data_IF_143114615131
#
_entry.id   IF_143114615131
#
_cell.length_a   1.000
_cell.length_b   1.000
_cell.length_c   1.000
_cell.angle_alpha   90.00
_cell.angle_beta   90.00
_cell.angle_gamma   90.00
#
_symmetry.space_group_name_H-M   'P 1'
#
loop_
_entity.id
_entity.type
_entity.pdbx_description
1 polymer ?
#
# COMPACT_ATOMS: atom_id res chain seq x y z
N UNK A 1 19.68 31.97 2.24
CA UNK A 1 18.92 31.23 2.25
C UNK A 1 18.48 30.30 1.23
N UNK A 2 19.55 29.01 1.91
CA UNK A 2 19.46 27.99 0.52
C UNK A 2 17.87 27.18 1.04
N UNK A 3 17.32 26.92 0.32
CA UNK A 3 16.18 25.94 0.00
C UNK A 3 17.03 24.38 0.17
N UNK A 4 15.99 24.14 1.50
CA UNK A 4 16.41 22.77 1.95
C UNK A 4 15.54 21.87 1.22
N UNK A 5 16.15 21.18 0.33
CA UNK A 5 15.97 20.20 -0.51
C UNK A 5 14.78 18.88 0.39
N UNK A 6 13.87 18.75 -0.06
CA UNK A 6 13.22 17.38 0.67
C UNK A 6 14.00 16.06 0.50
N UNK A 7 13.80 15.79 0.89
CA UNK A 7 14.21 14.17 0.94
C UNK A 7 13.61 13.47 0.53
N UNK A 8 13.43 13.38 -0.72
CA UNK A 8 12.50 12.15 -1.58
C UNK A 8 13.17 11.11 -1.95
N UNK A 9 12.47 9.91 -1.68
CA UNK A 9 13.22 8.43 -1.59
C UNK A 9 13.98 8.22 -3.12
N UNK A 10 14.90 8.66 -3.22
CA UNK A 10 15.33 8.37 -4.28
C UNK A 10 16.15 6.80 -4.40
N UNK A 11 15.26 6.28 -4.38
CA UNK A 11 16.12 5.01 -4.72
C UNK A 11 17.30 4.67 -5.85
N UNK A 12 18.68 4.90 -5.50
CA UNK A 12 19.46 4.73 -6.35
C UNK A 12 18.94 3.50 -7.30
N UNK A 13 19.25 4.12 -8.50
CA UNK A 13 18.79 3.15 -9.88
C UNK A 13 20.00 2.53 -10.40
N UNK A 14 21.35 2.31 -9.54
CA UNK A 14 22.14 1.40 -10.23
C UNK A 14 22.33 -0.12 -9.71
N UNK A 15 21.29 -1.17 -10.08
CA UNK A 15 21.32 -2.31 -10.43
C UNK A 15 23.12 -3.03 -10.46
N UNK A 16 23.36 -3.79 -10.01
CA UNK A 16 24.00 -5.14 -10.18
C UNK A 16 23.24 -6.21 -11.10
N UNK A 17 23.33 -6.70 -12.12
CA UNK A 17 22.39 -7.52 -12.91
C UNK A 17 21.92 -8.73 -12.41
N UNK A 18 22.23 -8.89 -11.07
CA UNK A 18 21.79 -10.46 -10.20
C UNK A 18 21.27 -9.52 -9.38
N UNK A 19 20.57 -8.71 -8.73
CA UNK A 19 19.81 -7.99 -8.38
C UNK A 19 18.10 -7.77 -9.11
N UNK A 20 18.15 -7.82 -9.89
CA UNK A 20 17.34 -7.68 -10.96
C UNK A 20 16.24 -9.14 -11.00
N UNK A 21 16.79 -10.35 -11.45
CA UNK A 21 15.95 -11.31 -11.57
C UNK A 21 15.73 -11.81 -10.09
N UNK A 22 16.05 -11.48 -8.72
CA UNK A 22 15.76 -12.25 -7.77
C UNK A 22 14.62 -10.97 -7.49
N UNK A 23 14.62 -9.98 -7.63
CA UNK A 23 13.88 -8.68 -7.46
C UNK A 23 12.11 -9.28 -8.52
N UNK A 24 12.75 -9.38 -9.86
CA UNK A 24 11.40 -9.94 -10.37
C UNK A 24 11.21 -11.11 -9.94
N UNK A 25 11.88 -11.91 -9.78
CA UNK A 25 10.76 -13.01 -9.40
C UNK A 25 10.09 -12.88 -8.24
N UNK A 26 10.16 -12.18 -6.82
CA UNK A 26 9.64 -11.83 -5.61
C UNK A 26 8.68 -11.21 -6.30
N UNK A 27 8.29 -9.85 -7.13
CA UNK A 27 7.25 -8.99 -7.72
C UNK A 27 6.41 -10.02 -8.94
N UNK A 28 7.06 -11.45 -9.04
CA UNK A 28 5.69 -11.98 -9.97
C UNK A 28 5.05 -12.83 -8.67
N UNK A 29 5.90 -13.02 -7.16
CA UNK A 29 5.19 -14.30 -6.70
C UNK A 29 4.03 -13.85 -6.36
N UNK A 30 2.74 -14.62 -6.54
CA UNK A 30 1.50 -14.67 -5.36
C UNK A 30 1.52 -13.88 -4.31
N UNK A 31 0.72 -13.24 -3.78
CA UNK A 31 0.30 -12.41 -2.68
C UNK A 31 1.05 -13.23 -0.98
N UNK A 32 0.20 -14.30 -1.06
CA UNK A 32 0.78 -15.58 -0.12
C UNK A 32 1.90 -15.68 -0.32
N UNK A 33 2.59 -16.19 -0.82
CA UNK A 33 4.06 -16.70 -0.94
C UNK A 33 4.93 -15.27 -0.50
N UNK A 34 4.07 -14.05 -0.97
CA UNK A 34 4.78 -13.17 -0.52
C UNK A 34 5.17 -12.63 0.64
N UNK A 35 3.92 -12.83 1.51
CA UNK A 35 3.74 -12.29 2.65
C UNK A 35 4.27 -13.07 3.46
N UNK A 36 4.22 -14.92 3.04
CA UNK A 36 5.33 -15.63 4.01
C UNK A 36 6.29 -16.03 4.28
N UNK A 37 7.06 -15.34 2.68
CA UNK A 37 8.40 -14.94 2.61
C UNK A 37 8.84 -13.58 3.63
N UNK A 38 7.72 -13.08 3.37
CA UNK A 38 8.44 -11.42 4.74
C UNK A 38 7.98 -11.98 6.17
N UNK A 39 7.14 -12.59 6.64
CA UNK A 39 6.79 -13.19 7.82
C UNK A 39 7.98 -13.93 8.05
N UNK A 40 9.17 -14.82 7.11
CA UNK A 40 9.29 -16.05 7.46
C UNK A 40 11.12 -15.13 8.19
N UNK A 41 11.03 -13.64 6.96
CA UNK A 41 11.96 -13.12 7.33
C UNK A 41 12.53 -12.18 8.76
N UNK A 42 11.05 -11.87 8.93
CA UNK A 42 11.00 -11.03 10.10
C UNK A 42 11.37 -12.55 11.26
N UNK A 43 10.81 -13.65 11.17
CA UNK A 43 10.71 -14.47 12.15
C UNK A 43 12.27 -14.94 12.36
N UNK A 44 13.37 -14.65 11.65
CA UNK A 44 14.56 -14.86 11.96
C UNK A 44 15.47 -14.10 13.02
N UNK A 45 15.93 -14.58 14.09
CA UNK A 45 16.69 -14.09 14.82
C UNK A 45 17.80 -13.28 14.67
N UNK A 46 18.07 -13.67 13.66
CA UNK A 46 19.58 -12.92 13.70
C UNK A 46 19.31 -10.97 12.45
N UNK A 47 17.46 -11.40 11.79
CA UNK A 47 16.71 -10.44 11.55
C UNK A 47 16.53 -9.52 12.43
N UNK A 48 16.13 -9.79 13.40
CA UNK A 48 15.41 -9.48 14.99
C UNK A 48 16.38 -8.57 15.17
N UNK A 49 17.79 -9.07 15.39
CA UNK A 49 19.54 -7.76 15.62
C UNK A 49 19.52 -7.45 14.93
N UNK A 50 19.39 -7.31 13.29
CA UNK A 50 19.40 -5.99 12.78
C UNK A 50 18.84 -4.81 12.64
N UNK A 51 17.26 -5.22 13.18
CA UNK A 51 16.82 -4.12 13.53
C UNK A 51 16.97 -3.37 15.01
N UNK A 52 17.57 -3.87 15.88
CA UNK A 52 18.51 -3.38 17.00
C UNK A 52 19.30 -2.49 16.77
N UNK A 53 19.30 -1.68 17.47
CA UNK A 53 20.49 -0.84 17.51
C UNK A 53 21.64 -1.29 17.65
N UNK A 54 23.27 -1.06 17.09
CA UNK A 54 23.95 -2.17 16.41
C UNK A 54 25.57 -0.85 17.83
N UNK A 55 26.59 -1.23 17.92
CA UNK A 55 27.67 -0.54 18.22
C UNK A 55 28.03 0.93 17.83
N UNK A 56 27.32 1.11 16.90
CA UNK A 56 27.22 2.88 16.56
C UNK A 56 25.82 3.26 16.99
N UNK A 57 25.20 3.20 17.53
CA UNK A 57 23.56 3.40 18.23
C UNK A 57 22.76 3.54 17.12
N UNK A 58 22.86 2.89 15.81
CA UNK A 58 22.16 2.99 14.35
C UNK A 58 21.77 1.25 14.27
N UNK A 59 20.30 1.16 14.34
CA UNK A 59 20.19 -0.23 13.52
C UNK A 59 20.61 -0.07 12.62
N UNK A 60 21.08 -1.57 11.94
CA UNK A 60 21.45 -1.52 10.45
C UNK A 60 20.03 -1.24 9.46
N UNK A 61 18.84 -2.24 9.99
CA UNK A 61 17.64 -2.30 8.93
C UNK A 61 16.95 -1.25 9.88
N UNK A 62 15.89 -0.05 9.26
CA UNK A 62 15.14 0.35 10.08
C UNK A 62 14.05 0.48 9.60
N UNK A 63 12.64 0.08 10.34
CA UNK A 63 10.80 0.14 9.65
C UNK A 63 11.04 1.05 9.25
N UNK A 64 10.21 1.82 8.42
CA UNK A 64 9.45 3.21 7.78
C UNK A 64 8.02 2.73 7.17
N UNK A 65 7.22 3.35 8.12
CA UNK A 65 5.90 3.67 7.30
C UNK A 65 5.58 4.06 6.27
N UNK A 66 4.90 4.04 5.45
CA UNK A 66 4.01 4.43 4.23
C UNK A 66 3.08 5.84 4.54
N UNK A 67 3.83 6.83 4.00
CA UNK A 67 2.85 8.29 4.35
C UNK A 67 1.71 7.73 3.95
N UNK A 68 0.70 8.06 4.92
CA UNK A 68 -0.91 8.46 4.63
C UNK A 68 -1.38 6.92 4.62
N UNK A 69 -0.41 5.87 4.82
CA UNK A 69 -0.96 4.47 5.09
C UNK A 69 -1.83 4.29 6.57
N UNK A 70 -2.75 4.21 6.45
CA UNK A 70 -3.22 3.26 7.99
C UNK A 70 -3.99 2.01 7.81
N UNK A 71 -4.40 1.37 8.61
CA UNK A 71 -4.82 -0.19 8.65
C UNK A 71 -6.43 0.09 9.05
N UNK A 72 -6.69 -1.12 8.02
CA UNK A 72 -8.08 -0.76 7.96
C UNK A 72 -8.97 -2.21 8.60
N UNK A 73 -8.47 -2.28 10.29
CA UNK A 73 -9.09 -2.72 11.44
C UNK A 73 -10.18 -3.47 11.16
N UNK A 74 -11.40 -3.00 10.62
CA UNK A 74 -12.86 -3.35 10.52
C UNK A 74 -12.55 -4.70 9.33
N UNK A 75 -11.75 -4.18 8.20
CA UNK A 75 -11.95 -5.66 7.47
C UNK A 75 -10.95 -6.72 7.76
N UNK A 76 -9.87 -6.49 8.91
CA UNK A 76 -9.20 -6.93 9.58
C UNK A 76 -9.72 -8.06 10.68
N UNK A 77 -10.86 -7.57 11.38
CA UNK A 77 -12.06 -8.33 12.38
C UNK A 77 -12.96 -8.41 11.66
N UNK A 78 -13.82 -8.72 10.58
CA UNK A 78 -15.05 -9.17 10.18
C UNK A 78 -15.07 -10.48 11.20
N UNK A 79 -16.67 -10.75 11.85
CA UNK A 79 -16.71 -11.72 12.52
C UNK A 79 -16.48 -13.31 12.10
N UNK A 80 -17.01 -13.08 10.92
CA UNK A 80 -15.90 -14.56 10.15
C UNK A 80 -15.07 -15.00 9.91
N UNK A 81 -14.17 -13.92 9.63
CA UNK A 81 -12.75 -14.26 9.92
C UNK A 81 -12.12 -14.22 10.98
N UNK A 82 -12.46 -13.57 12.04
CA UNK A 82 -12.24 -13.78 13.57
C UNK A 82 -12.49 -15.33 13.86
N UNK A 83 -13.44 -15.81 13.57
CA UNK A 83 -14.11 -16.97 14.01
C UNK A 83 -13.54 -18.42 13.06
N UNK A 84 -13.58 -18.12 11.70
CA UNK A 84 -12.52 -19.37 10.86
C UNK A 84 -10.97 -19.31 11.31
N UNK A 85 -10.64 -18.47 12.36
CA UNK A 85 -8.77 -18.04 11.97
C UNK A 85 -8.37 -18.51 13.79
N UNK A 86 -9.64 -19.21 14.50
CA UNK A 86 -9.80 -19.50 15.73
C UNK A 86 -8.98 -21.01 15.85
N UNK A 87 -8.91 -21.69 15.39
CA UNK A 87 -8.54 -23.19 16.10
C UNK A 87 -6.80 -23.22 16.61
N UNK A 88 -6.52 -22.10 16.75
CA UNK A 88 -5.17 -22.61 17.73
C UNK A 88 -4.00 -20.82 17.58
N UNK A 89 -4.56 -19.82 17.15
CA UNK A 89 -3.60 -18.41 17.16
C UNK A 89 -4.69 -17.49 16.96
N UNK A 90 -5.39 -16.76 17.36
CA UNK A 90 -6.15 -15.63 16.95
C UNK A 90 -6.09 -14.37 17.89
N UNK A 91 -6.79 -13.22 16.92
CA UNK A 91 -6.80 -11.92 16.99
C UNK A 91 -7.79 -11.71 18.16
N UNK A 92 -9.37 -12.56 17.56
CA UNK A 92 -10.52 -12.61 17.72
C UNK A 92 -10.92 -12.59 19.50
N UNK A 93 -10.35 -13.65 20.04
CA UNK A 93 -10.47 -14.78 21.47
C UNK A 93 -9.47 -13.37 22.23
N UNK A 94 -8.54 -13.12 21.68
CA UNK A 94 -7.29 -12.11 21.97
C UNK A 94 -7.78 -10.29 22.43
N UNK A 95 -9.07 -10.32 21.52
CA UNK A 95 -10.23 -8.94 22.12
C UNK A 95 -10.77 -9.36 22.90
N UNK A 96 -12.03 -10.27 22.60
CA UNK A 96 -12.52 -10.84 23.39
C UNK A 96 -12.37 -10.83 24.59
N UNK A 97 -11.25 -11.02 25.11
CA UNK A 97 -10.81 -11.81 26.60
C UNK A 97 -10.25 -10.33 27.14
N UNK A 98 -10.81 -8.94 26.40
CA UNK A 98 -9.58 -7.69 26.94
C UNK A 98 -10.26 -6.58 26.22
N UNK A 99 -11.85 -6.71 26.57
CA UNK A 99 -12.82 -5.45 26.19
C UNK A 99 -12.46 -3.95 26.94
N UNK A 100 -11.77 -4.07 28.19
CA UNK A 100 -10.92 -3.07 28.81
C UNK A 100 -9.83 -2.02 27.59
N UNK A 101 -9.06 -2.90 26.66
CA UNK A 101 -7.90 -2.19 25.90
C UNK A 101 -9.25 -1.43 24.57
N UNK A 102 -10.01 -2.56 24.08
CA UNK A 102 -10.89 -1.76 23.03
C UNK A 102 -11.44 -0.31 23.06
N UNK A 103 -11.88 -0.50 24.53
CA UNK A 103 -12.60 0.98 25.36
C UNK A 103 -11.44 1.67 25.72
N UNK A 104 -10.02 1.57 26.37
CA UNK A 104 -9.02 2.59 25.73
C UNK A 104 -9.17 2.93 24.26
N UNK A 105 -8.97 2.20 22.82
CA UNK A 105 -8.49 2.43 22.04
C UNK A 105 -9.52 3.50 20.91
N UNK A 106 -10.82 3.38 21.69
CA UNK A 106 -11.89 4.22 21.45
C UNK A 106 -12.09 5.34 22.10
N UNK A 107 -11.74 5.40 23.42
CA UNK A 107 -11.24 6.81 23.89
C UNK A 107 -9.57 7.45 23.89
N UNK A 108 -8.97 6.95 22.91
CA UNK A 108 -8.04 7.27 22.80
C UNK A 108 -8.46 7.79 20.76
N UNK A 109 -9.57 7.86 20.57
CA UNK A 109 -9.73 8.46 19.19
C UNK A 109 -8.77 8.38 17.91
N UNK A 110 -9.13 7.80 16.89
CA UNK A 110 -8.65 7.25 15.73
C UNK A 110 -6.96 7.87 15.44
N UNK A 111 -6.84 9.43 15.40
CA UNK A 111 -6.23 10.34 14.99
C UNK A 111 -4.98 10.16 15.82
N UNK A 112 -5.73 9.94 16.89
CA UNK A 112 -4.40 9.93 18.57
C UNK A 112 -3.72 8.46 18.42
N UNK A 113 -4.77 7.50 18.21
CA UNK A 113 -4.63 6.23 18.23
C UNK A 113 -3.21 5.61 17.11
N UNK A 114 -3.54 6.04 15.67
CA UNK A 114 -2.68 6.49 15.02
C UNK A 114 -1.43 6.77 15.29
N UNK A 115 -1.34 8.04 15.73
CA UNK A 115 0.05 8.56 16.07
C UNK A 115 0.91 8.13 17.21
N UNK A 116 0.38 7.66 18.13
CA UNK A 116 0.66 6.92 19.25
C UNK A 116 1.33 5.64 19.74
N UNK A 117 0.02 5.04 19.32
CA UNK A 117 0.13 3.48 19.17
C UNK A 117 0.47 2.83 18.06
N UNK A 118 0.21 3.45 17.14
CA UNK A 118 0.41 2.74 15.85
C UNK A 118 1.80 3.54 15.01
N UNK A 119 2.81 4.85 15.83
CA UNK A 119 3.74 4.94 15.11
C UNK A 119 4.78 3.91 15.29
N UNK A 120 5.87 3.83 14.50
CA UNK A 120 7.58 3.38 14.43
C UNK A 120 8.50 4.19 15.55
N UNK A 121 7.72 5.31 15.86
CA UNK A 121 8.60 6.27 16.73
C UNK A 121 9.12 5.35 18.33
N UNK A 122 9.82 5.77 19.01
CA UNK A 122 10.40 5.62 20.26
C UNK A 122 8.97 5.76 21.30
N UNK A 123 8.22 4.70 21.86
CA UNK A 123 7.25 5.08 22.48
C UNK A 123 7.55 5.63 23.57
N UNK A 124 6.66 6.63 24.18
CA UNK A 124 6.41 7.50 25.58
C UNK A 124 5.39 7.59 25.92
N UNK A 125 5.25 6.58 27.13
CA UNK A 125 3.92 6.12 27.74
C UNK A 125 3.21 7.68 27.91
N UNK A 126 4.22 8.56 28.82
CA UNK A 126 3.70 9.77 29.54
C UNK A 126 3.00 10.46 28.31
N UNK A 127 3.86 10.96 27.05
CA UNK A 127 3.12 11.58 26.06
C UNK A 127 1.98 11.10 25.25
N UNK A 128 2.08 10.29 25.44
CA UNK A 128 0.89 9.13 24.68
C UNK A 128 -0.36 9.52 25.60
N UNK A 129 -0.33 9.30 27.07
CA UNK A 129 -1.00 9.43 28.27
C UNK A 129 -2.04 11.06 28.38
N UNK A 130 -1.02 11.58 28.03
CA UNK A 130 -1.58 13.39 28.33
C UNK A 130 -1.95 13.34 27.00
N UNK A 131 -1.91 12.75 25.53
CA UNK A 131 -2.79 13.76 24.60
C UNK A 131 -4.15 12.62 24.39
N UNK A 132 -4.06 11.47 24.96
CA UNK A 132 -5.15 10.93 24.99
C UNK A 132 -6.20 10.38 25.78
N UNK A 133 -5.91 11.38 26.88
CA UNK A 133 -7.00 11.04 28.04
C UNK A 133 -6.29 9.69 28.83
N UNK A 134 -5.40 9.15 28.73
CA UNK A 134 -5.34 7.88 29.38
C UNK A 134 -4.24 7.80 30.71
N UNK A 135 -3.90 7.42 31.69
CA UNK A 135 -3.18 7.33 32.17
C UNK A 135 -1.59 6.48 31.93
N UNK A 136 -0.43 6.84 32.16
CA UNK A 136 1.11 6.00 31.50
C UNK A 136 0.83 5.01 31.40
N UNK A 137 0.31 4.22 32.78
CA UNK A 137 0.06 2.77 33.22
C UNK A 137 -1.35 2.16 31.82
N UNK A 138 -1.81 2.50 31.53
CA UNK A 138 -2.84 2.74 30.22
C UNK A 138 -2.87 2.32 28.84
N UNK A 139 -1.89 3.67 28.57
CA UNK A 139 -0.87 3.97 27.79
C UNK A 139 -0.21 2.80 27.54
N UNK A 140 1.02 2.46 28.56
CA UNK A 140 1.63 1.19 28.18
C UNK A 140 1.00 0.03 27.71
N UNK A 141 0.07 -0.59 28.59
CA UNK A 141 -0.63 -1.44 28.76
C UNK A 141 -1.24 -1.42 27.04
N UNK A 142 -1.84 -0.66 26.51
CA UNK A 142 -2.76 0.01 25.02
C UNK A 142 -1.68 -0.48 23.79
N UNK A 143 -0.21 -0.06 24.29
CA UNK A 143 0.58 -0.18 23.18
C UNK A 143 1.10 -1.76 23.32
N UNK A 144 1.27 -2.38 24.46
CA UNK A 144 1.70 -3.42 24.56
C UNK A 144 0.56 -4.52 23.77
N UNK A 145 -0.34 -4.12 24.35
CA UNK A 145 -1.49 -4.90 23.67
C UNK A 145 -1.72 -4.88 21.81
N UNK A 146 -1.55 -3.65 21.45
CA UNK A 146 -1.29 -3.08 20.44
C UNK A 146 -0.43 -3.62 19.30
N UNK A 147 1.01 -3.59 20.03
CA UNK A 147 2.23 -4.58 19.62
C UNK A 147 1.88 -6.10 19.49
N UNK A 148 1.40 -6.30 20.47
CA UNK A 148 1.44 -7.75 20.49
C UNK A 148 0.13 -8.59 19.06
N UNK A 149 -0.95 -7.73 19.11
CA UNK A 149 -2.15 -7.76 18.54
C UNK A 149 -1.15 -7.80 16.79
N UNK A 150 -1.11 -6.85 16.74
CA UNK A 150 0.09 -6.61 15.10
C UNK A 150 1.01 -7.93 15.19
N UNK A 151 1.58 -8.12 15.90
CA UNK A 151 2.35 -9.15 15.78
C UNK A 151 1.50 -10.41 15.66
N UNK A 152 1.17 -10.99 16.58
CA UNK A 152 -0.04 -11.99 16.39
C UNK A 152 -0.94 -12.19 14.88
N UNK A 153 -1.17 -10.95 14.43
CA UNK A 153 -1.90 -10.95 13.14
C UNK A 153 -0.70 -11.38 11.96
N UNK A 154 0.18 -10.89 12.12
CA UNK A 154 1.11 -11.25 11.19
C UNK A 154 2.22 -12.23 11.03
N UNK A 155 2.19 -13.37 12.30
CA UNK A 155 2.38 -14.97 12.35
C UNK A 155 1.33 -15.64 11.69
N UNK A 156 -0.13 -14.78 11.51
CA UNK A 156 -1.28 -15.95 10.89
C UNK A 156 -0.70 -16.13 9.61
N UNK A 157 -0.86 -17.97 9.33
CA UNK A 157 -0.41 -18.18 7.90
C UNK A 157 -1.01 -17.80 7.49
N UNK A 158 -0.99 -17.31 5.24
CA UNK A 158 -1.11 -16.83 4.79
C UNK A 158 -2.31 -17.66 4.51
N UNK A 159 -1.88 -19.05 4.27
CA UNK A 159 -3.09 -20.29 4.09
C UNK A 159 -4.05 -20.20 5.40
N UNK A 160 -4.07 -19.27 6.31
CA UNK A 160 -5.52 -19.27 7.33
C UNK A 160 -5.96 -17.75 7.12
N UNK A 161 -5.17 -17.13 6.49
CA UNK A 161 -5.98 -15.50 6.00
C UNK A 161 -6.95 -16.15 4.90
N UNK A 162 -8.42 -15.41 5.31
CA UNK A 162 -9.31 -15.32 3.71
C UNK A 162 -9.06 -14.82 2.80
N UNK A 163 -9.52 -15.01 1.72
CA UNK A 163 -8.86 -15.34 0.25
C UNK A 163 -8.87 -13.66 -0.02
N UNK A 164 -9.92 -12.77 0.27
CA UNK A 164 -10.43 -12.02 0.55
C UNK A 164 -9.49 -10.90 0.96
N UNK A 165 -8.36 -11.09 1.93
CA UNK A 165 -7.66 -10.47 2.16
C UNK A 165 -6.38 -10.69 1.45
N UNK A 166 -6.08 -11.60 0.93
CA UNK A 166 -4.80 -11.90 0.09
C UNK A 166 -5.09 -10.97 -1.52
N UNK A 167 -6.47 -10.57 -1.58
CA UNK A 167 -6.78 -9.95 -2.99
C UNK A 167 -6.86 -8.70 -2.75
N UNK A 168 -8.16 -8.25 -1.47
CA UNK A 168 -8.06 -6.75 -1.38
C UNK A 168 -7.00 -6.37 -0.66
N UNK A 169 -6.37 -5.29 -1.39
CA UNK A 169 -5.25 -4.85 -0.32
C UNK A 169 -5.41 -3.81 0.46
N UNK A 170 -6.45 -2.94 0.10
CA UNK A 170 -6.95 -1.68 1.04
C UNK A 170 -8.50 -1.38 0.89
N UNK A 171 -8.89 -0.72 1.78
CA UNK A 171 -10.20 -0.09 1.91
C UNK A 171 -9.63 1.66 1.67
N UNK A 172 -10.24 1.64 0.48
CA UNK A 172 -10.16 3.64 0.09
C UNK A 172 -11.54 4.43 0.96
N UNK A 173 -10.01 5.12 2.21
CA UNK A 173 -10.57 6.13 2.97
C UNK A 173 -11.24 7.77 2.39
N UNK A 174 -11.94 8.08 2.94
CA UNK A 174 -11.74 9.83 2.60
C UNK A 174 -11.29 10.35 3.67
N UNK A 175 -10.66 11.20 3.48
CA UNK A 175 -9.88 12.11 4.94
C UNK A 175 -9.99 13.27 4.50
N UNK A 176 -9.92 14.08 4.77
CA UNK A 176 -9.43 15.90 5.02
C UNK A 176 -10.02 15.99 3.34
N UNK A 177 -10.83 15.62 2.61
CA UNK A 177 -11.12 15.82 1.36
C UNK A 177 -10.02 14.95 0.44
N UNK A 178 -8.76 14.28 0.80
CA UNK A 178 -8.13 13.25 0.18
C UNK A 178 -8.60 12.05 0.31
N UNK A 179 -8.02 10.98 -0.71
CA UNK A 179 -8.22 9.40 -0.52
C UNK A 179 -6.86 8.99 -0.14
N UNK A 180 -7.16 7.89 1.23
CA UNK A 180 -5.93 7.23 1.44
C UNK A 180 -6.44 6.02 1.40
N UNK A 181 -5.48 4.65 1.51
CA UNK A 181 -5.37 3.50 1.94
C UNK A 181 -5.33 3.15 2.90
N UNK A 182 -6.36 2.27 3.70
CA UNK A 182 -6.65 1.77 4.63
C UNK A 182 -6.13 0.14 4.33
N UNK A 183 -5.06 -0.08 4.80
CA UNK A 183 -4.44 -1.49 4.15
C UNK A 183 -5.17 -2.71 5.17
N UNK A 184 -5.17 -3.91 4.43
CA UNK A 184 -6.18 -4.87 5.13
C UNK A 184 -5.24 -5.61 5.34
N UNK A 185 -3.57 -5.76 5.34
CA UNK A 185 -2.81 -6.77 5.98
C UNK A 185 -1.72 -5.53 6.44
N UNK A 186 -1.12 -6.04 7.86
CA UNK A 186 -0.01 -5.05 9.01
C UNK A 186 1.01 -5.35 7.94
N UNK A 187 1.47 -6.20 6.78
CA UNK A 187 3.12 -6.17 6.72
C UNK A 187 3.00 -4.51 5.55
N UNK A 188 2.07 -4.03 5.09
CA UNK A 188 2.28 -2.71 4.49
C UNK A 188 1.64 -2.04 4.63
N UNK A 189 0.72 -1.98 6.35
CA UNK A 189 1.15 -1.28 7.17
C UNK A 189 2.18 -0.17 7.97
N UNK A 190 3.01 -1.72 8.24
CA UNK A 190 4.62 -1.50 8.92
C UNK A 190 5.36 -1.00 8.36
N UNK A 191 5.10 -0.62 6.26
CA UNK A 191 5.83 -0.07 5.59
C UNK A 191 6.51 -0.68 4.83
N UNK A 192 8.22 0.21 4.74
CA UNK A 192 9.24 -0.85 4.10
C UNK A 192 10.38 -0.61 5.11
N UNK A 193 11.58 -1.99 4.90
CA UNK A 193 12.66 -1.81 5.64
C UNK A 193 13.41 -0.86 4.85
N UNK A 194 14.44 -0.02 5.83
CA UNK A 194 15.49 0.97 4.83
C UNK A 194 16.98 0.47 5.30
N UNK A 195 17.55 -0.01 4.78
CA UNK A 195 18.70 -0.44 4.97
C UNK A 195 19.83 0.42 5.26
N UNK A 196 20.32 0.61 6.09
CA UNK A 196 21.82 1.53 6.79
C UNK A 196 22.69 1.24 6.48
N UNK A 197 23.22 1.04 5.04
CA UNK A 197 25.02 0.45 4.42
C UNK A 197 26.07 0.64 5.95
N UNK A 198 25.84 1.51 6.40
CA UNK A 198 27.28 1.95 7.39
C UNK A 198 26.89 1.11 8.75
N UNK A 199 25.77 1.20 8.81
CA UNK A 199 25.32 0.64 10.71
C UNK A 199 25.59 -1.01 9.84
N UNK A 200 25.27 -1.27 8.97
CA UNK A 200 25.68 -2.88 8.53
C UNK A 200 26.80 -2.95 8.63
N UNK A 201 27.40 -1.93 7.83
CA UNK A 201 29.36 -2.27 8.21
C UNK A 201 29.98 -2.81 8.91
N UNK A 202 29.23 -1.43 10.11
CA UNK A 202 29.99 -1.31 11.11
C UNK A 202 29.74 -2.69 12.16
N UNK A 203 28.10 -3.30 11.84
CA UNK A 203 28.05 -4.24 12.53
C UNK A 203 29.10 -5.65 12.22
N UNK A 204 29.09 -5.87 10.81
CA UNK A 204 29.87 -6.50 10.54
C UNK A 204 31.22 -6.85 10.49
N UNK A 205 31.81 -5.77 10.40
CA UNK A 205 33.84 -5.26 11.54
C UNK A 205 33.59 -5.25 13.21
N UNK A 206 32.47 -5.13 14.03
CA UNK A 206 32.49 -5.65 14.66
C UNK A 206 33.37 -7.07 15.90
N UNK A 207 33.43 -7.74 15.09
CA UNK A 207 33.80 -9.24 15.47
C UNK A 207 32.56 -9.73 16.66
N UNK A 208 31.38 -9.16 16.59
CA UNK A 208 30.08 -9.97 17.15
C UNK A 208 29.10 -10.65 16.67
N UNK A 209 29.52 -11.02 15.94
CA UNK A 209 29.09 -12.22 14.50
C UNK A 209 29.97 -13.08 14.08
N UNK A 210 29.50 -14.40 13.95
CA UNK A 210 30.67 -15.45 13.43
C UNK A 210 30.73 -15.21 11.65
N UNK A 211 31.63 -15.40 11.02
CA UNK A 211 31.64 -15.49 9.74
C UNK A 211 30.30 -16.08 8.58
N UNK A 212 29.61 -17.23 9.20
CA UNK A 212 28.11 -17.83 8.62
C UNK A 212 27.14 -16.68 8.98
N UNK A 213 27.04 -16.18 10.30
CA UNK A 213 26.17 -15.34 10.61
C UNK A 213 26.15 -13.72 9.43
N UNK A 214 27.45 -13.37 9.68
CA UNK A 214 27.62 -12.28 8.64
C UNK A 214 27.55 -12.45 7.37
N UNK A 215 27.58 -13.96 6.61
CA UNK A 215 26.59 -13.68 5.58
C UNK A 215 25.54 -14.37 5.73
N UNK A 216 25.06 -14.71 6.73
CA UNK A 216 23.60 -15.00 6.68
C UNK A 216 22.86 -13.31 6.85
N UNK A 217 23.28 -12.29 7.44
CA UNK A 217 22.94 -11.10 7.53
C UNK A 217 22.86 -10.42 6.68
N UNK A 218 24.12 -10.57 5.67
CA UNK A 218 23.90 -9.44 4.58
C UNK A 218 22.85 -10.64 3.54
N UNK A 219 22.75 -11.71 3.65
CA UNK A 219 21.38 -12.17 2.55
C UNK A 219 20.06 -11.31 3.56
N UNK A 220 19.71 -11.59 4.47
CA UNK A 220 18.46 -11.26 5.43
C UNK A 220 18.47 -9.37 5.17
N UNK A 221 19.20 -8.82 5.11
CA UNK A 221 19.56 -7.31 4.37
C UNK A 221 19.12 -7.24 2.93
N UNK A 222 19.64 -8.11 2.19
CA UNK A 222 19.02 -8.54 0.86
C UNK A 222 17.50 -8.46 0.89
N UNK A 223 17.18 -9.46 1.02
CA UNK A 223 16.03 -10.21 1.10
C UNK A 223 15.17 -9.08 1.65
N UNK A 224 15.27 -7.84 2.54
CA UNK A 224 14.30 -6.58 3.46
C UNK A 224 14.64 -5.91 2.10
N UNK A 225 15.51 -5.84 1.89
CA UNK A 225 15.17 -4.56 0.88
C UNK A 225 14.58 -4.98 -0.30
N UNK A 226 14.63 -6.23 -1.18
CA UNK A 226 13.37 -6.69 -1.84
C UNK A 226 12.22 -6.28 -1.83
N UNK A 227 11.42 -6.95 -0.29
CA UNK A 227 10.35 -6.92 0.40
C UNK A 227 10.05 -5.71 0.24
N UNK A 228 10.87 -4.89 0.91
CA UNK A 228 10.59 -3.12 0.84
C UNK A 228 9.97 -2.90 -0.45
N UNK A 229 10.84 -2.91 -1.72
CA UNK A 229 10.83 -2.87 -3.18
C UNK A 229 9.45 -3.16 -3.09
N UNK A 230 8.87 -4.37 -2.95
CA UNK A 230 7.97 -4.89 -3.71
C UNK A 230 6.17 -3.79 -2.75
N UNK A 231 6.56 -3.80 -1.36
CA UNK A 231 5.80 -2.91 -0.84
C UNK A 231 5.44 -1.56 -1.16
N UNK A 232 6.59 -1.10 -1.43
CA UNK A 232 7.02 0.10 -1.43
C UNK A 232 6.86 0.69 -3.03
N UNK A 233 6.66 -0.55 -4.49
CA UNK A 233 6.17 -0.02 -5.08
C UNK A 233 4.79 0.03 -5.31
N UNK A 234 4.52 -0.96 -4.54
CA UNK A 234 2.64 -1.61 -4.85
C UNK A 234 1.94 -0.36 -3.97
N UNK A 235 2.83 0.44 -2.75
CA UNK A 235 1.83 1.57 -1.84
C UNK A 235 2.31 3.05 -3.25
N UNK A 236 2.95 3.07 -3.86
CA UNK A 236 3.11 4.24 -4.91
C UNK A 236 2.13 3.79 -6.03
N UNK A 237 2.08 2.95 -6.36
CA UNK A 237 1.63 2.21 -7.57
C UNK A 237 -0.22 2.81 -6.95
N UNK A 238 -0.51 2.30 -5.79
CA UNK A 238 -2.26 2.68 -5.51
C UNK A 238 -2.18 4.12 -4.92
N UNK A 239 -1.55 4.62 -4.23
CA UNK A 239 -1.75 6.26 -4.22
C UNK A 239 -1.66 7.11 -5.52
N UNK A 240 -0.90 6.47 -6.35
CA UNK A 240 -0.66 6.93 -7.62
C UNK A 240 -2.53 6.90 -8.45
N UNK A 241 -3.10 5.54 -8.42
CA UNK A 241 -4.31 5.32 -8.96
C UNK A 241 -5.11 6.12 -7.81
N UNK A 242 -5.61 6.04 -6.68
CA UNK A 242 -6.20 6.85 -5.79
C UNK A 242 -6.41 8.23 -6.28
N UNK A 243 -5.28 9.16 -6.17
CA UNK A 243 -5.07 10.31 -7.01
C UNK A 243 -5.72 10.69 -7.87
N UNK A 244 -5.38 9.70 -9.21
CA UNK A 244 -5.86 10.03 -10.64
C UNK A 244 -7.68 9.60 -10.26
N UNK A 245 -8.01 8.81 -10.12
CA UNK A 245 -9.34 7.72 -10.20
C UNK A 245 -10.10 8.74 -8.71
N UNK A 246 -9.52 9.42 -7.94
CA UNK A 246 -10.06 10.49 -7.29
C UNK A 246 -11.61 10.93 -7.63
N UNK A 247 -12.40 11.16 -8.38
CA UNK A 247 -13.40 11.74 -9.09
C UNK A 247 -14.29 10.27 -8.97
N UNK A 248 -13.95 9.33 -9.65
CA UNK A 248 -14.63 8.29 -9.35
C UNK A 248 -15.00 7.41 -8.33
N UNK A 249 -13.82 7.31 -6.74
CA UNK A 249 -14.01 7.21 -5.79
C UNK A 249 -14.81 7.79 -4.76
N UNK A 250 -15.11 9.20 -5.01
CA UNK A 250 -15.60 10.09 -4.56
C UNK A 250 -17.57 10.19 -4.96
N UNK A 251 -17.51 9.62 -6.26
CA UNK A 251 -18.66 9.67 -6.59
C UNK A 251 -19.45 10.85 -7.65
N UNK A 252 -18.13 11.73 -7.18
CA UNK A 252 -18.27 12.78 -8.60
C UNK A 252 -18.19 13.08 -9.97
N UNK A 253 -17.53 11.81 -10.35
CA UNK A 253 -17.71 11.49 -12.11
C UNK A 253 -17.30 9.94 -12.45
N UNK A 254 -16.96 9.98 -13.45
CA UNK A 254 -16.71 8.47 -13.86
C UNK A 254 -15.28 8.48 -14.22
N UNK A 255 -14.95 6.97 -14.47
CA UNK A 255 -13.43 6.78 -14.20
C UNK A 255 -12.45 7.65 -15.28
N UNK A 256 -11.58 8.48 -15.24
CA UNK A 256 -10.60 8.76 -15.70
C UNK A 256 -9.77 8.37 -16.78
N UNK A 257 -9.82 8.39 -17.90
CA UNK A 257 -8.75 7.89 -18.77
C UNK A 257 -6.95 7.62 -18.32
N UNK A 258 -6.74 6.75 -17.65
CA UNK A 258 -5.81 6.22 -17.27
C UNK A 258 -5.28 5.20 -17.70
N UNK A 259 -3.89 4.62 -18.30
CA UNK A 259 -3.40 3.43 -18.71
C UNK A 259 -2.37 3.19 -17.55
N UNK A 260 -2.09 1.80 -17.80
CA UNK A 260 -0.85 1.20 -17.20
C UNK A 260 0.56 1.63 -17.21
N UNK A 261 0.85 2.23 -18.71
CA UNK A 261 2.24 2.87 -18.79
C UNK A 261 2.07 4.04 -18.68
N UNK A 262 0.62 5.07 -18.31
CA UNK A 262 1.35 6.16 -18.14
C UNK A 262 1.37 6.24 -16.27
N UNK A 263 0.79 5.30 -15.53
CA UNK A 263 1.36 4.92 -14.33
C UNK A 263 2.59 4.37 -14.32
N UNK A 264 2.98 2.79 -14.64
CA UNK A 264 4.75 2.92 -14.45
C UNK A 264 5.68 3.89 -14.73
N UNK A 265 4.87 5.13 -16.26
CA UNK A 265 5.90 6.26 -15.80
C UNK A 265 5.83 7.09 -14.49
N UNK A 266 4.69 7.09 -13.94
CA UNK A 266 4.37 8.12 -12.90
C UNK A 266 5.07 7.65 -11.85
N UNK A 267 5.17 6.14 -11.41
CA UNK A 267 5.47 5.28 -10.28
C UNK A 267 7.23 5.45 -10.23
N UNK A 268 7.99 5.11 -11.24
CA UNK A 268 9.52 4.47 -12.27
C UNK A 268 9.27 3.38 -12.17
N UNK A 269 8.37 2.87 -12.68
CA UNK A 269 8.37 1.28 -12.34
C UNK A 269 8.22 0.47 -13.95
N UNK A 270 8.65 -0.52 -14.53
CA UNK A 270 8.65 -1.37 -15.43
C UNK A 270 7.21 -1.43 -15.70
N UNK A 271 6.64 -1.24 -16.99
CA UNK A 271 5.22 -1.89 -16.86
C UNK A 271 4.83 -3.29 -17.07
N UNK A 272 6.00 -4.11 -17.19
CA UNK A 272 5.60 -5.65 -16.56
C UNK A 272 5.28 -5.94 -15.13
N UNK A 273 6.57 -4.81 -14.44
CA UNK A 273 5.98 -5.18 -13.11
C UNK A 273 4.85 -3.93 -12.50
N UNK A 274 4.37 -3.47 -13.30
CA UNK A 274 2.96 -2.26 -12.68
C UNK A 274 1.94 -3.82 -13.48
N UNK A 275 1.47 -4.16 -13.91
CA UNK A 275 1.10 -5.83 -15.04
C UNK A 275 0.77 -6.47 -13.75
N UNK A 276 1.69 -6.94 -13.07
CA UNK A 276 2.12 -8.10 -11.95
C UNK A 276 1.57 -7.40 -10.92
N UNK A 277 1.85 -6.51 -10.37
CA UNK A 277 1.06 -5.97 -9.00
C UNK A 277 -0.08 -5.38 -9.29
N UNK A 278 -1.10 -5.49 -10.68
CA UNK A 278 -2.56 -5.20 -10.29
C UNK A 278 -2.95 -6.06 -11.23
N UNK A 279 -2.57 -7.03 -11.60
CA UNK A 279 -3.49 -8.44 -12.23
C UNK A 279 -4.27 -8.71 -11.08
N UNK A 280 -3.95 -9.07 -9.81
CA UNK A 280 -4.47 -10.26 -9.08
C UNK A 280 -4.31 -9.41 -7.62
N UNK A 281 -5.25 -8.22 -7.73
CA UNK A 281 -5.26 -6.98 -6.57
C UNK A 281 -6.46 -6.35 -6.90
N UNK A 282 -7.25 -5.81 -5.63
CA UNK A 282 -8.52 -5.51 -5.68
C UNK A 282 -8.72 -4.26 -4.27
N UNK A 283 -9.21 -3.38 -4.58
CA UNK A 283 -9.51 -2.52 -3.35
C UNK A 283 -11.08 -2.43 -2.94
N UNK A 284 -10.85 -2.14 -1.67
CA UNK A 284 -13.26 -2.04 -1.49
C UNK A 284 -12.97 -0.49 -1.65
N UNK A 285 -13.62 -0.74 -2.30
CA UNK A 285 -14.28 1.43 -2.71
C UNK A 285 -15.21 1.87 -1.37
N UNK A 286 -15.30 3.35 -1.42
CA UNK A 286 -15.36 3.77 0.24
C UNK A 286 -17.32 3.65 -0.04
N UNK A 287 -17.75 2.91 -0.86
CA UNK A 287 -18.98 2.66 -0.75
C UNK A 287 -19.61 0.83 -0.62
N UNK A 288 -17.98 0.38 -0.30
CA UNK A 288 -18.34 -0.94 0.35
C UNK A 288 -17.63 -2.18 -0.82
N UNK A 289 -18.08 -1.99 -2.15
CA UNK A 289 -17.82 -2.95 -3.04
C UNK A 289 -16.37 -2.87 -3.34
N UNK A 290 -15.69 -4.55 -3.79
CA UNK A 290 -14.82 -4.64 -3.71
C UNK A 290 -14.25 -4.28 -5.90
N UNK A 291 -13.20 -3.54 -6.08
CA UNK A 291 -13.05 -3.15 -7.22
C UNK A 291 -11.51 -3.77 -7.54
N UNK A 292 -11.16 -4.39 -8.98
CA UNK A 292 -10.26 -4.84 -9.33
C UNK A 292 -9.48 -3.67 -9.80
N UNK A 293 -8.44 -3.78 -9.22
CA UNK A 293 -6.96 -2.69 -9.63
C UNK A 293 -7.46 -2.41 -11.55
N UNK A 294 -7.24 -3.77 -11.77
CA UNK A 294 -7.24 -3.58 -13.36
C UNK A 294 -8.15 -3.08 -13.81
N UNK A 295 -9.63 -3.04 -13.62
CA UNK A 295 -10.64 -2.26 -14.03
C UNK A 295 -10.79 -0.86 -13.32
N UNK A 296 -9.81 -0.03 -12.84
CA UNK A 296 -9.56 1.37 -12.73
C UNK A 296 -8.57 1.67 -13.96
N UNK A 297 -8.54 1.22 -14.81
CA UNK A 297 -7.80 1.79 -16.27
C UNK A 297 -8.46 1.72 -17.09
N UNK A 298 -9.08 3.03 -17.46
CA UNK A 298 -9.83 2.83 -18.66
C UNK A 298 -9.14 3.30 -19.91
N UNK A 299 -9.02 3.12 -20.97
CA UNK A 299 -8.41 3.22 -22.24
C UNK A 299 -9.04 4.82 -23.13
N UNK A 300 -8.28 5.68 -23.09
CA UNK A 300 -8.32 7.01 -23.71
C UNK A 300 -9.29 6.94 -25.16
N UNK A 301 -9.66 6.33 -25.85
CA UNK A 301 -10.66 5.61 -26.63
C UNK A 301 -11.83 5.60 -26.59
N UNK A 302 -12.08 4.29 -25.10
CA UNK A 302 -13.05 4.12 -24.72
C UNK A 302 -13.64 5.13 -24.17
N UNK A 303 -13.05 6.38 -23.28
CA UNK A 303 -13.77 7.25 -22.54
C UNK A 303 -14.14 8.27 -23.63
N UNK A 304 -13.05 8.88 -24.86
CA UNK A 304 -13.70 9.50 -26.29
C UNK A 304 -14.96 9.06 -26.81
N UNK A 305 -14.89 7.58 -27.04
CA UNK A 305 -16.25 6.94 -27.40
C UNK A 305 -17.20 7.01 -26.59
N UNK A 306 -17.13 7.31 -25.04
CA UNK A 306 -18.87 7.31 -24.46
C UNK A 306 -19.24 8.73 -25.02
N UNK A 307 -18.11 9.78 -24.72
CA UNK A 307 -18.56 11.26 -24.71
C UNK A 307 -19.25 11.69 -26.25
N UNK A 308 -18.63 10.98 -27.23
CA UNK A 308 -18.95 10.89 -28.46
C UNK A 308 -20.67 10.39 -28.95
N UNK A 309 -20.59 9.22 -27.90
CA UNK A 309 -22.46 8.68 -28.13
C UNK A 309 -22.90 9.90 -26.91
N UNK A 310 -22.65 10.41 -25.86
CA UNK A 310 -23.85 11.41 -25.47
C UNK A 310 -23.65 12.45 -26.13
N UNK A 311 -22.53 13.20 -27.01
CA UNK A 311 -23.05 14.13 -27.89
C UNK A 311 -23.95 14.03 -29.00
N UNK A 312 -23.63 12.62 -29.38
CA UNK A 312 -24.48 12.51 -31.02
C UNK A 312 -26.12 11.74 -30.34
N UNK A 313 -26.25 11.14 -28.77
CA UNK A 313 -27.27 11.23 -28.44
C UNK A 313 -28.69 12.35 -27.97
N UNK A 314 -27.77 13.41 -27.80
CA UNK A 314 -28.19 14.93 -27.46
C UNK A 314 -28.76 15.19 -28.22
N UNK A 315 -28.11 15.07 -29.80
CA UNK A 315 -28.13 16.05 -30.80
C UNK A 315 -29.61 15.95 -31.58
N UNK A 316 -30.42 16.55 -31.99
CA UNK A 316 -32.00 16.02 -32.48
C UNK A 316 -31.53 15.99 -33.98
N UNK A 317 -29.90 16.33 -34.64
CA UNK A 317 -29.54 16.20 -36.07
C UNK A 317 -28.60 15.36 -36.50
N UNK A 318 -28.08 14.50 -37.46
CA UNK A 318 -27.18 13.91 -37.37
C UNK A 318 -25.58 14.80 -37.61
N UNK A 319 -25.22 14.90 -36.48
CA UNK A 319 -23.55 15.39 -36.38
C UNK A 319 -23.19 15.20 -37.52
N UNK A 320 -22.16 15.73 -38.40
CA UNK A 320 -20.66 15.12 -39.08
C UNK A 320 -19.89 14.86 -38.52
N UNK A 321 -19.41 13.78 -38.99
CA UNK A 321 -17.27 13.78 -38.16
C UNK A 321 -16.63 15.57 -37.70
N UNK A 322 -16.81 16.24 -38.39
CA UNK A 322 -15.89 17.62 -37.67
C UNK A 322 -16.69 18.21 -36.90
N UNK A 323 -18.29 18.43 -36.90
CA UNK A 323 -19.19 18.95 -35.92
C UNK A 323 -19.07 18.13 -34.64
N UNK A 324 -18.93 16.70 -34.66
CA UNK A 324 -18.71 16.05 -33.48
C UNK A 324 -17.12 16.01 -32.86
N UNK A 325 -16.36 16.22 -33.42
CA UNK A 325 -15.08 17.10 -33.13
C UNK A 325 -14.93 17.77 -32.33
N UNK A 326 -15.68 18.77 -32.85
CA UNK A 326 -15.92 20.91 -32.14
C UNK A 326 -16.52 20.54 -30.91
N UNK A 327 -18.13 19.74 -30.92
CA UNK A 327 -18.33 19.09 -30.04
C UNK A 327 -17.73 18.84 -28.59
N UNK A 328 -16.97 17.77 -28.97
CA UNK A 328 -15.99 16.93 -28.14
C UNK A 328 -14.91 18.27 -27.45
N UNK A 329 -14.50 18.88 -28.17
CA UNK A 329 -13.72 19.90 -27.73
C UNK A 329 -14.03 21.37 -27.00
N UNK A 330 -15.61 21.53 -27.16
CA UNK A 330 -16.26 22.69 -26.31
C UNK A 330 -17.17 21.83 -25.06
N UNK A 331 -17.68 21.02 -25.39
CA UNK A 331 -17.95 20.66 -24.06
C UNK A 331 -17.45 19.99 -23.49
N UNK A 332 -16.34 18.75 -23.66
CA UNK A 332 -15.29 18.32 -22.68
C UNK A 332 -13.55 18.85 -22.67
N UNK A 333 -13.64 19.47 -23.54
CA UNK A 333 -11.61 20.23 -23.57
C UNK A 333 -11.07 18.76 -24.83
N UNK A 334 -11.89 17.65 -25.28
CA UNK A 334 -11.33 16.52 -25.43
C UNK A 334 -11.08 17.19 -26.87
N UNK A 335 -9.73 17.40 -27.61
CA UNK A 335 -9.17 17.53 -28.48
C UNK A 335 -8.72 16.00 -29.71
N UNK A 336 -9.52 16.21 -30.64
CA UNK A 336 -9.39 14.59 -31.14
C UNK A 336 -9.29 15.38 -32.89
N UNK A 337 -9.15 14.40 -33.53
CA UNK A 337 -8.77 14.58 -35.25
C UNK A 337 -10.30 14.27 -35.69
N UNK A 338 -10.59 14.49 -36.75
CA UNK A 338 -11.99 14.25 -37.45
C UNK A 338 -11.47 12.69 -38.01
N UNK A 339 -10.37 12.31 -38.41
CA UNK A 339 -10.22 10.82 -38.78
C UNK A 339 -10.43 9.99 -37.80
N UNK A 340 -9.85 10.77 -36.25
CA UNK A 340 -10.20 9.64 -35.31
C UNK A 340 -11.56 9.40 -34.99
N UNK A 341 -12.34 10.77 -35.29
CA UNK A 341 -13.60 10.45 -34.81
C UNK A 341 -14.33 9.56 -35.66
N UNK A 342 -14.05 9.42 -36.88
CA UNK A 342 -14.76 8.21 -38.57
C UNK A 342 -14.08 7.12 -37.54
N UNK A 343 -12.51 7.29 -37.46
CA UNK A 343 -12.15 5.27 -36.83
C UNK A 343 -13.03 5.10 -35.36
N UNK A 344 -13.60 5.50 -34.65
CA UNK A 344 -14.46 5.22 -33.54
C UNK A 344 -15.76 5.43 -33.97
N UNK A 345 -16.36 5.97 -34.66
CA UNK A 345 -18.03 6.11 -35.44
C UNK A 345 -17.67 3.96 -36.02
N UNK A 346 -16.64 3.91 -37.38
CA UNK A 346 -16.84 2.69 -37.74
C UNK A 346 -16.44 1.82 -36.88
N UNK A 347 -15.88 1.72 -35.72
CA UNK A 347 -15.65 0.82 -34.87
C UNK A 347 -16.74 0.31 -33.97
N UNK A 348 -17.40 1.54 -33.63
CA UNK A 348 -18.81 0.66 -32.65
C UNK A 348 -20.42 1.02 -33.68
N UNK A 349 -20.25 1.01 -34.70
CA UNK A 349 -21.40 1.22 -35.54
C UNK A 349 -22.26 2.75 -35.20
N UNK A 350 -21.43 3.91 -35.15
CA UNK A 350 -22.05 5.12 -34.78
C UNK A 350 -22.42 6.07 -36.14
#
# INVERSE_FOLDING_TARGET
MEKKKKPELGLSQTPSLRHDLRLFALLARPEADFLAAAAELEADPLFARLLAPGPGGASPVARRRFRGASYAFTMACGDAALAGAAEKCCAGEWLADRPAMLALAKKTGEAGFEKYFLADAAFDPAAAAKACGLTPKEAADLKSFTDSFILAHERIPPERLPQQQLRCAARVVEEGGGLKAAYTHPAYFRGAYVINGPALGRLLKSGALTRAEAAKARRLASAAQRVSWRKAGFHRLLAAILEEQKDFFLGKGPLKPFSQRELAARVELNPGTVSRLVSSRTVAAPWGEEVRLKDLFRAKSAFVIDRMKEVLGASVEKLTDEQTAAALKSSYGIKISRRSVNLYRSRTGL
#
